data_IF_981387019872
#
_entry.id   IF_981387019872
#
_cell.length_a   1.000
_cell.length_b   1.000
_cell.length_c   1.000
_cell.angle_alpha   90.00
_cell.angle_beta   90.00
_cell.angle_gamma   90.00
#
_symmetry.space_group_name_H-M   'P 1'
#
loop_
_entity.id
_entity.type
_entity.pdbx_description
1 polymer ?
#
# COMPACT_ATOMS: atom_id res chain seq x y z
N UNK A 1 -3.83 48.89 47.42
CA UNK A 1 -3.49 47.97 45.53
C UNK A 1 -2.46 48.03 45.48
N UNK A 2 -1.72 46.71 46.29
CA UNK A 2 -0.54 46.82 45.35
C UNK A 2 -0.03 45.22 45.55
N UNK A 3 -0.56 44.28 44.97
CA UNK A 3 -0.50 42.86 44.96
C UNK A 3 -0.75 42.24 43.33
N UNK A 4 -1.50 43.28 42.46
CA UNK A 4 -1.31 43.28 41.03
C UNK A 4 -0.03 43.04 39.72
N UNK A 5 0.74 43.58 40.60
CA UNK A 5 2.07 43.95 39.77
C UNK A 5 3.11 42.75 39.97
N UNK A 6 3.01 42.16 40.46
CA UNK A 6 4.22 40.53 40.67
C UNK A 6 4.15 39.64 39.64
N UNK A 7 2.49 39.34 38.99
CA UNK A 7 2.56 38.04 38.50
C UNK A 7 2.66 38.50 37.03
N UNK A 8 2.92 39.93 36.38
CA UNK A 8 3.28 40.13 35.08
C UNK A 8 5.00 40.03 34.79
N UNK A 9 5.66 39.77 36.18
CA UNK A 9 7.44 40.13 35.85
C UNK A 9 7.31 38.43 35.67
N UNK A 10 7.00 37.52 36.37
CA UNK A 10 7.50 35.92 36.54
C UNK A 10 7.37 35.42 34.51
N UNK A 11 6.30 36.33 33.64
CA UNK A 11 6.01 35.60 32.65
C UNK A 11 6.68 36.34 31.67
N UNK A 12 7.14 37.21 31.77
CA UNK A 12 8.34 37.94 30.48
C UNK A 12 9.61 36.54 30.41
N UNK A 13 9.99 36.37 31.38
CA UNK A 13 11.23 35.43 31.42
C UNK A 13 11.30 34.37 31.16
N UNK A 14 9.86 33.49 30.53
CA UNK A 14 9.50 31.85 30.10
C UNK A 14 9.97 32.19 28.44
N UNK A 15 9.49 33.49 27.76
CA UNK A 15 9.95 33.39 26.58
C UNK A 15 11.17 33.35 25.74
N UNK A 16 12.58 33.79 26.89
CA UNK A 16 13.45 33.92 26.26
C UNK A 16 14.26 32.55 26.15
N UNK A 17 13.73 31.41 27.06
CA UNK A 17 14.39 30.37 26.99
C UNK A 17 13.33 29.75 25.65
N UNK A 18 12.73 29.38 24.97
CA UNK A 18 12.17 29.30 24.03
C UNK A 18 12.85 29.11 22.67
N UNK A 19 13.94 30.22 22.86
CA UNK A 19 14.86 29.99 20.76
C UNK A 19 15.99 29.02 21.14
N UNK A 20 16.05 28.60 22.08
CA UNK A 20 18.17 28.12 22.37
C UNK A 20 18.15 26.85 22.21
N UNK A 21 17.21 25.65 22.25
CA UNK A 21 17.41 24.46 21.14
C UNK A 21 17.13 24.33 19.56
N UNK A 22 17.89 24.94 19.74
CA UNK A 22 18.51 24.24 18.18
C UNK A 22 19.37 22.55 18.38
N UNK A 23 18.27 21.62 18.83
CA UNK A 23 18.21 20.14 18.85
C UNK A 23 19.07 20.34 17.53
N UNK A 24 20.06 20.17 16.92
CA UNK A 24 20.73 19.57 15.61
C UNK A 24 20.00 18.10 15.49
N UNK A 25 18.43 17.68 15.20
CA UNK A 25 18.02 16.82 14.42
C UNK A 25 18.81 16.58 13.14
N UNK A 26 19.96 15.72 13.11
CA UNK A 26 20.33 15.01 12.14
C UNK A 26 19.20 14.24 11.36
N UNK A 27 18.63 15.09 10.34
CA UNK A 27 17.41 14.64 9.40
C UNK A 27 18.77 13.17 8.57
N UNK A 28 19.30 12.57 9.11
CA UNK A 28 19.42 11.52 8.22
C UNK A 28 18.52 11.85 6.62
N UNK A 29 18.88 11.94 5.81
CA UNK A 29 18.20 12.81 4.59
C UNK A 29 17.89 11.11 4.07
N UNK A 30 16.82 10.22 4.78
CA UNK A 30 16.26 8.91 4.45
C UNK A 30 15.23 9.37 3.47
N UNK A 31 15.90 10.34 2.39
CA UNK A 31 14.66 10.27 1.05
C UNK A 31 15.65 10.68 -0.39
N UNK A 32 16.91 10.04 -0.05
CA UNK A 32 17.82 10.10 -1.22
C UNK A 32 17.62 8.88 -1.44
N UNK A 33 16.70 8.37 -2.55
CA UNK A 33 16.21 7.30 -3.08
C UNK A 33 17.42 7.45 -4.35
N UNK A 34 18.77 6.26 -4.29
CA UNK A 34 19.86 6.17 -5.05
C UNK A 34 19.00 6.61 -6.63
N UNK A 35 19.96 7.41 -7.04
CA UNK A 35 19.40 7.33 -8.37
C UNK A 35 20.45 6.96 -9.26
N UNK A 36 19.79 5.25 -9.39
CA UNK A 36 20.71 4.71 -10.64
C UNK A 36 19.46 3.73 -10.85
N UNK A 37 19.76 4.32 -12.17
CA UNK A 37 18.65 3.88 -13.96
C UNK A 37 17.40 4.30 -13.31
N UNK A 38 16.90 5.38 -13.91
CA UNK A 38 15.89 6.27 -14.29
C UNK A 38 16.10 5.57 -16.03
N UNK A 39 15.57 4.40 -16.25
CA UNK A 39 15.31 4.05 -17.94
C UNK A 39 13.81 5.53 -18.26
N UNK A 40 14.50 6.46 -19.30
CA UNK A 40 13.41 7.30 -19.74
C UNK A 40 12.45 6.69 -20.49
N UNK A 41 11.19 6.88 -19.17
CA UNK A 41 9.67 6.38 -19.07
C UNK A 41 9.56 6.22 -20.79
N UNK A 42 8.96 5.55 -21.45
CA UNK A 42 8.69 5.79 -22.93
C UNK A 42 7.71 7.07 -22.82
N UNK A 43 7.91 7.75 -23.82
CA UNK A 43 7.40 9.27 -23.94
C UNK A 43 6.20 9.15 -24.75
N UNK A 44 5.06 9.25 -24.51
CA UNK A 44 3.76 9.22 -25.52
C UNK A 44 4.15 10.49 -25.70
N UNK A 45 4.63 10.99 -27.10
CA UNK A 45 4.19 11.95 -27.79
C UNK A 45 2.81 12.16 -28.03
N UNK A 46 2.01 12.17 -27.32
CA UNK A 46 0.37 12.99 -27.92
C UNK A 46 0.88 14.18 -28.12
N UNK A 47 -0.09 14.92 -28.88
CA UNK A 47 -0.95 16.32 -28.72
C UNK A 47 -2.10 16.13 -27.47
N UNK A 48 -2.40 15.31 -27.38
CA UNK A 48 -3.55 15.05 -26.25
C UNK A 48 -3.25 15.23 -24.77
N UNK A 49 -2.96 16.79 -24.25
CA UNK A 49 -2.63 17.16 -23.11
C UNK A 49 -3.75 16.06 -21.96
N UNK A 50 -4.60 15.97 -21.78
CA UNK A 50 -5.41 15.41 -21.05
C UNK A 50 -5.23 14.04 -20.99
N UNK A 51 -5.24 13.49 -21.93
CA UNK A 51 -4.30 12.12 -22.06
C UNK A 51 -2.96 11.73 -21.63
N UNK A 52 -1.93 12.49 -21.67
CA UNK A 52 -1.08 12.58 -20.92
C UNK A 52 -1.01 13.29 -19.31
N UNK A 53 -1.65 13.57 -18.96
CA UNK A 53 -2.13 14.13 -17.54
C UNK A 53 -2.45 12.71 -16.40
N UNK A 54 -3.70 12.49 -17.72
CA UNK A 54 -4.04 10.61 -16.78
C UNK A 54 -3.05 10.12 -16.87
N UNK A 55 -2.09 10.13 -18.10
CA UNK A 55 -1.31 8.44 -18.13
C UNK A 55 -0.04 8.64 -16.88
N UNK A 56 0.24 9.89 -16.93
CA UNK A 56 1.41 10.50 -15.74
C UNK A 56 0.62 10.33 -14.18
N UNK A 57 -0.64 10.47 -14.08
CA UNK A 57 -1.29 10.29 -12.86
C UNK A 57 -0.64 8.53 -12.70
N UNK A 58 -1.81 8.08 -13.76
CA UNK A 58 -1.86 6.47 -13.55
C UNK A 58 -0.51 5.75 -13.20
N UNK A 59 1.02 6.20 -14.01
CA UNK A 59 1.76 5.63 -13.84
C UNK A 59 2.51 6.24 -12.40
N UNK A 60 2.09 7.18 -11.73
CA UNK A 60 2.74 7.40 -10.37
C UNK A 60 1.85 6.87 -9.57
N UNK A 61 0.67 6.20 -9.46
CA UNK A 61 -0.48 5.36 -9.11
C UNK A 61 0.62 4.42 -8.88
N UNK A 62 0.78 3.15 -10.03
CA UNK A 62 0.84 2.14 -9.85
C UNK A 62 2.12 1.83 -9.59
N UNK A 63 3.34 2.68 -9.98
CA UNK A 63 5.06 3.04 -9.34
C UNK A 63 4.68 2.87 -8.05
N UNK A 64 3.43 3.21 -7.05
CA UNK A 64 3.62 3.91 -6.27
C UNK A 64 3.03 2.23 -5.38
N UNK A 65 2.14 1.91 -5.53
CA UNK A 65 1.14 0.00 -5.11
C UNK A 65 1.68 -1.14 -5.57
N UNK A 66 1.97 -0.78 -6.74
CA UNK A 66 3.00 -2.35 -7.16
C UNK A 66 3.31 -3.13 -6.62
N UNK A 67 4.61 -2.95 -5.67
CA UNK A 67 5.05 -3.78 -4.77
C UNK A 67 4.18 -4.31 -3.68
N UNK A 68 3.66 -3.26 -3.45
CA UNK A 68 2.43 -3.40 -2.13
C UNK A 68 1.59 -4.75 -2.72
N UNK A 69 0.94 -4.37 -3.76
CA UNK A 69 -0.12 -5.54 -4.71
C UNK A 69 0.62 -7.11 -4.82
N UNK A 70 2.04 -7.27 -4.69
CA UNK A 70 2.79 -7.98 -4.79
C UNK A 70 3.10 -8.96 -3.69
N UNK A 71 3.33 -7.87 -2.74
CA UNK A 71 3.20 -8.69 -1.17
C UNK A 71 1.97 -9.15 -0.66
N UNK A 72 1.14 -8.46 -0.99
CA UNK A 72 -0.26 -8.63 -0.97
C UNK A 72 -0.60 -9.81 -1.50
N UNK A 73 -0.92 -10.08 -2.62
CA UNK A 73 -1.24 -11.23 -3.09
C UNK A 73 -0.14 -12.56 -3.03
N UNK A 74 1.14 -12.07 -2.76
CA UNK A 74 1.88 -13.86 -2.23
C UNK A 74 1.35 -13.90 -0.96
N UNK A 75 0.91 -13.17 0.14
CA UNK A 75 0.58 -14.03 1.32
C UNK A 75 -0.67 -14.17 1.11
N UNK A 76 -2.21 -13.38 0.60
CA UNK A 76 -2.99 -14.25 0.13
C UNK A 76 -3.08 -15.41 -0.17
N UNK A 77 -1.90 -15.60 -1.25
CA UNK A 77 -1.93 -16.96 -2.27
C UNK A 77 -1.26 -17.77 -0.80
N UNK A 78 -0.51 -17.58 -0.41
CA UNK A 78 0.38 -18.43 1.09
C UNK A 78 -0.91 -18.62 1.80
N UNK A 79 -1.86 -17.89 2.62
CA UNK A 79 -3.36 -18.34 2.94
C UNK A 79 -3.89 -19.01 2.32
N UNK A 80 -4.56 -18.97 1.23
CA UNK A 80 -5.19 -19.88 0.30
C UNK A 80 -4.72 -21.49 0.47
N UNK A 81 -3.40 -21.59 -0.14
CA UNK A 81 -2.50 -22.75 -0.23
C UNK A 81 -2.86 -23.26 1.31
N UNK A 82 -2.62 -22.59 2.38
CA UNK A 82 -3.20 -23.22 3.74
C UNK A 82 -4.52 -23.54 3.91
N UNK A 83 -4.98 -22.64 3.67
CA UNK A 83 -6.67 -23.23 3.90
C UNK A 83 -7.31 -24.38 2.87
N UNK A 84 -6.83 -24.52 1.91
CA UNK A 84 -6.91 -25.73 0.96
C UNK A 84 -6.69 -27.01 1.89
N UNK A 85 -5.53 -26.69 2.57
CA UNK A 85 -5.20 -28.08 3.47
C UNK A 85 -6.25 -28.38 4.69
N UNK A 86 -6.92 -27.34 5.32
CA UNK A 86 -7.72 -27.88 6.32
C UNK A 86 -8.98 -28.52 6.23
N UNK A 87 -9.34 -29.34 6.87
CA UNK A 87 -10.31 -29.90 6.62
C UNK A 87 -11.39 -29.44 7.45
N UNK A 88 -11.86 -29.09 8.29
CA UNK A 88 -12.69 -28.70 9.55
C UNK A 88 -12.86 -26.69 9.36
N UNK A 89 -14.23 -27.05 9.92
CA UNK A 89 -14.42 -25.38 9.46
C UNK A 89 -14.07 -24.63 10.27
N UNK A 90 -14.09 -25.24 11.65
CA UNK A 90 -13.22 -24.33 13.08
C UNK A 90 -11.81 -24.18 12.51
N UNK A 91 -10.92 -25.31 12.15
CA UNK A 91 -9.50 -24.69 12.16
C UNK A 91 -9.55 -23.42 10.99
N UNK A 92 -10.22 -23.64 10.25
CA UNK A 92 -10.32 -22.81 9.22
C UNK A 92 -10.63 -21.20 9.09
N UNK A 93 -11.72 -21.24 10.06
CA UNK A 93 -12.35 -19.90 10.52
C UNK A 93 -10.96 -19.32 11.81
N UNK A 94 -10.58 -20.20 12.32
CA UNK A 94 -9.30 -19.61 13.89
C UNK A 94 -7.93 -19.20 12.83
N UNK A 95 -7.77 -20.31 11.41
CA UNK A 95 -6.73 -19.60 10.72
C UNK A 95 -6.95 -18.52 9.86
N UNK A 96 -8.17 -18.16 9.01
CA UNK A 96 -8.95 -16.66 8.58
C UNK A 96 -8.63 -15.73 9.52
N UNK A 97 -9.19 -15.40 10.61
CA UNK A 97 -8.91 -14.84 11.95
C UNK A 97 -7.45 -14.27 12.49
N UNK A 98 -6.42 -15.70 12.10
CA UNK A 98 -5.16 -14.87 12.64
C UNK A 98 -4.07 -14.30 10.89
N UNK A 99 -4.75 -14.83 9.90
CA UNK A 99 -4.41 -14.57 8.51
C UNK A 99 -4.75 -13.14 8.12
N UNK A 100 -5.95 -12.46 8.91
CA UNK A 100 -6.26 -10.86 9.17
C UNK A 100 -5.39 -10.46 9.98
N UNK A 101 -4.96 -10.80 10.93
CA UNK A 101 -3.87 -10.19 12.25
C UNK A 101 -2.60 -9.71 11.50
N UNK A 102 -2.38 -11.05 10.64
CA UNK A 102 -0.85 -11.08 10.04
C UNK A 102 -1.53 -9.63 8.83
N UNK A 103 -1.92 -9.72 7.75
CA UNK A 103 -2.73 -8.61 7.12
C UNK A 103 -2.56 -7.21 7.51
N UNK A 104 -3.26 -7.17 8.25
CA UNK A 104 -3.39 -6.01 9.38
C UNK A 104 -2.01 -5.92 9.79
N UNK A 105 -1.29 -6.64 10.32
CA UNK A 105 -0.01 -5.90 10.92
C UNK A 105 1.25 -5.79 10.06
N UNK A 106 1.23 -6.29 8.36
CA UNK A 106 2.03 -6.26 7.61
C UNK A 106 1.42 -4.88 7.13
N UNK A 107 0.15 -4.55 6.79
CA UNK A 107 -0.34 -2.81 5.98
C UNK A 107 -0.76 -2.34 6.64
N UNK A 108 -1.65 -2.24 7.61
CA UNK A 108 -2.57 -1.56 8.47
C UNK A 108 -2.70 0.04 8.99
N UNK A 109 -0.94 0.02 9.32
CA UNK A 109 -0.84 1.47 9.48
C UNK A 109 -0.64 2.03 7.83
N UNK A 110 0.31 1.52 6.87
CA UNK A 110 0.27 2.26 5.44
C UNK A 110 -1.00 2.46 5.16
N UNK A 111 -2.00 1.54 5.00
CA UNK A 111 -3.11 1.49 4.41
C UNK A 111 -4.39 2.91 5.07
N UNK A 112 -3.69 3.03 6.69
CA UNK A 112 -5.07 3.92 6.90
C UNK A 112 -4.51 5.05 6.66
N UNK A 113 -3.60 5.70 6.23
CA UNK A 113 -2.29 7.16 5.76
C UNK A 113 -2.27 6.95 4.32
N UNK A 114 -2.76 5.82 3.45
CA UNK A 114 -2.77 6.09 1.98
C UNK A 114 -3.54 6.77 1.16
N UNK A 115 -3.52 7.52 0.62
CA UNK A 115 -4.40 8.71 -0.41
C UNK A 115 -5.21 7.36 -1.32
N UNK A 116 -6.71 8.03 -1.14
CA UNK A 116 -7.53 7.53 -1.93
C UNK A 116 -7.55 6.59 -3.51
N UNK A 117 -6.94 7.87 -4.09
CA UNK A 117 -6.40 7.61 -5.20
C UNK A 117 -5.49 5.80 -5.54
N UNK A 118 -4.33 5.98 -4.39
CA UNK A 118 -3.38 4.62 -4.52
C UNK A 118 -4.17 3.58 -3.79
N UNK A 119 -4.97 3.88 -2.98
CA UNK A 119 -5.86 2.79 -2.40
C UNK A 119 -6.68 1.86 -4.00
N UNK A 120 -7.58 2.62 -4.52
CA UNK A 120 -7.54 2.24 -5.88
C UNK A 120 -7.07 1.59 -6.70
N UNK A 121 -5.85 2.16 -6.34
CA UNK A 121 -5.01 1.52 -7.80
C UNK A 121 -4.36 0.04 -7.28
N UNK A 122 -4.67 0.46 -5.59
CA UNK A 122 -3.19 -1.38 -5.07
C UNK A 122 -4.87 -2.49 -5.11
N UNK A 123 -6.23 -1.91 -4.90
CA UNK A 123 -7.47 -3.29 -5.04
C UNK A 123 -7.32 -3.31 -6.62
N UNK A 124 -7.22 -3.14 -7.48
CA UNK A 124 -6.98 -2.57 -8.89
C UNK A 124 -5.90 -4.45 -8.74
N UNK A 125 -4.75 -3.95 -9.06
CA UNK A 125 -3.62 -4.79 -8.93
C UNK A 125 -3.54 -6.06 -8.50
N UNK A 126 -4.56 -6.19 -6.75
CA UNK A 126 -4.63 -6.91 -5.68
C UNK A 126 -5.35 -8.28 -6.82
N UNK A 127 -6.69 -7.53 -7.28
CA UNK A 127 -7.99 -8.27 -8.34
C UNK A 127 -6.75 -8.60 -9.37
N UNK A 128 -6.53 -7.76 -10.09
CA UNK A 128 -5.68 -8.30 -11.37
C UNK A 128 -4.99 -9.52 -10.61
N UNK A 129 -3.83 -9.77 -9.73
CA UNK A 129 -2.85 -10.58 -9.40
C UNK A 129 -3.82 -12.04 -8.64
N UNK A 130 -5.25 -11.85 -7.99
CA UNK A 130 -5.78 -12.57 -7.20
C UNK A 130 -6.86 -13.35 -7.45
N UNK A 131 -8.24 -12.48 -8.81
CA UNK A 131 -9.08 -12.85 -9.35
C UNK A 131 -10.48 -12.38 -8.18
N UNK A 132 -9.76 -11.75 -6.79
CA UNK A 132 -10.72 -11.38 -5.52
C UNK A 132 -10.57 -9.68 -5.65
N UNK A 133 -12.23 -9.42 -5.32
CA UNK A 133 -12.54 -7.95 -4.84
C UNK A 133 -11.79 -7.99 -3.77
N UNK A 134 -11.92 -6.54 -3.35
CA UNK A 134 -11.68 -6.36 -1.84
C UNK A 134 -12.81 -6.55 -1.08
N UNK A 135 -13.69 -6.79 -1.21
CA UNK A 135 -14.99 -6.75 -1.38
C UNK A 135 -14.89 -8.39 -0.41
N UNK A 136 -14.42 -9.70 -1.57
CA UNK A 136 -14.07 -10.86 -1.58
C UNK A 136 -13.07 -11.29 -0.67
N UNK A 137 -12.16 -10.67 -0.22
CA UNK A 137 -10.64 -10.90 0.57
C UNK A 137 -11.33 -10.29 1.83
N UNK A 138 -12.24 -9.53 2.02
CA UNK A 138 -12.96 -8.79 3.49
C UNK A 138 -13.80 -10.26 3.95
N UNK A 139 -14.83 -10.10 3.12
CA UNK A 139 -16.12 -11.12 3.14
C UNK A 139 -15.13 -12.70 3.77
N UNK A 140 -14.39 -12.93 3.12
CA UNK A 140 -13.28 -14.50 3.39
C UNK A 140 -12.79 -14.68 4.33
N UNK A 141 -11.96 -13.30 4.90
CA UNK A 141 -11.34 -12.99 5.90
C UNK A 141 -11.43 -12.42 7.45
N UNK A 142 -13.11 -11.91 7.32
CA UNK A 142 -14.05 -11.41 8.22
C UNK A 142 -14.91 -12.81 8.28
N UNK A 143 -15.15 -13.65 9.77
CA UNK A 143 -16.38 -13.27 10.09
C UNK A 143 -17.11 -12.17 10.33
N UNK A 144 -18.36 -12.54 10.43
CA UNK A 144 -19.34 -11.47 10.96
C UNK A 144 -19.08 -9.82 11.49
N UNK A 145 -17.70 -9.63 12.03
CA UNK A 145 -17.43 -8.72 13.16
C UNK A 145 -16.48 -8.02 12.29
N UNK A 146 -16.62 -6.63 12.53
CA UNK A 146 -15.94 -5.32 11.71
C UNK A 146 -14.46 -5.06 11.46
N UNK A 147 -14.07 -4.62 10.09
CA UNK A 147 -12.69 -4.84 9.77
C UNK A 147 -12.37 -3.27 9.78
N UNK A 148 -11.64 -3.19 10.78
CA UNK A 148 -11.54 -1.30 11.21
C UNK A 148 -10.44 -0.77 10.06
N UNK A 149 -9.86 -1.54 9.56
CA UNK A 149 -8.61 -1.11 8.05
C UNK A 149 -8.99 -0.99 6.93
N UNK A 150 -10.06 -1.74 6.38
CA UNK A 150 -11.23 -1.67 4.99
C UNK A 150 -12.05 -0.78 5.30
N UNK A 151 -12.66 -0.01 6.58
CA UNK A 151 -13.26 0.74 7.02
C UNK A 151 -12.93 2.01 6.03
N UNK A 152 -11.49 2.47 6.74
CA UNK A 152 -10.36 2.87 5.65
C UNK A 152 -10.58 3.42 4.14
N UNK A 153 -10.58 2.41 3.88
CA UNK A 153 -10.68 2.66 2.21
C UNK A 153 -12.10 2.66 1.69
N UNK A 154 -13.30 1.90 2.81
CA UNK A 154 -14.79 2.21 2.33
C UNK A 154 -15.58 3.77 2.90
N UNK A 155 -14.24 4.51 4.24
CA UNK A 155 -15.30 5.43 4.18
C UNK A 155 -15.07 6.49 2.94
N UNK A 156 -14.26 6.45 1.99
CA UNK A 156 -14.50 6.85 0.97
C UNK A 156 -15.38 7.11 0.02
N UNK A 157 -16.61 7.81 0.07
CA UNK A 157 -18.06 7.58 -0.44
C UNK A 157 -17.29 8.02 -2.25
N UNK A 158 -17.67 6.41 -3.24
CA UNK A 158 -17.73 6.59 -4.65
C UNK A 158 -16.85 5.24 -4.88
N UNK A 159 -16.30 4.93 -4.14
CA UNK A 159 -15.43 3.57 -4.64
C UNK A 159 -15.88 1.85 -4.19
N UNK A 160 -16.77 1.35 -5.40
CA UNK A 160 -17.33 0.09 -5.48
C UNK A 160 -16.06 -1.09 -4.84
N UNK A 161 -16.20 -1.56 -3.74
CA UNK A 161 -15.32 -2.42 -3.38
C UNK A 161 -15.50 -3.83 -3.87
N UNK A 162 -16.16 -3.79 -5.21
CA UNK A 162 -16.50 -5.08 -5.68
C UNK A 162 -16.09 -4.44 -7.16
N UNK A 163 -15.80 -3.78 -7.60
CA UNK A 163 -14.59 -3.18 -8.48
C UNK A 163 -13.83 -4.05 -8.92
N UNK A 164 -14.25 -5.22 -10.34
CA UNK A 164 -13.29 -5.90 -10.54
C UNK A 164 -11.83 -5.19 -11.96
N UNK A 165 -10.88 -5.55 -12.36
CA UNK A 165 -9.70 -5.56 -13.31
C UNK A 165 -10.23 -5.65 -14.68
N UNK A 166 -10.56 -4.77 -15.46
CA UNK A 166 -11.00 -4.34 -16.67
C UNK A 166 -10.01 -4.23 -17.70
N UNK A 167 -8.74 -5.21 -18.07
CA UNK A 167 -7.37 -4.38 -18.72
C UNK A 167 -7.79 -4.07 -19.83
N UNK A 168 -8.78 -4.41 -21.07
CA UNK A 168 -9.27 -3.98 -22.17
C UNK A 168 -10.16 -2.78 -22.04
N UNK A 169 -11.11 -2.48 -21.20
CA UNK A 169 -11.88 -1.03 -21.08
C UNK A 169 -10.84 -0.45 -19.92
N UNK A 170 -11.77 -0.25 -18.85
CA UNK A 170 -10.94 0.99 -17.94
C UNK A 170 -9.81 1.00 -17.20
N UNK A 171 -9.43 0.30 -16.88
CA UNK A 171 -8.01 -0.15 -16.42
C UNK A 171 -6.75 -0.62 -17.45
N UNK A 172 -7.01 -0.42 -18.90
CA UNK A 172 -6.16 -0.11 -19.42
C UNK A 172 -5.13 0.31 -19.80
N UNK A 173 -4.94 1.70 -19.19
CA UNK A 173 -3.89 2.43 -18.30
C UNK A 173 -3.20 1.71 -17.50
N UNK A 174 -3.64 1.24 -16.74
CA UNK A 174 -2.81 0.94 -15.41
C UNK A 174 -2.63 -1.01 -15.92
N UNK A 175 -2.85 -1.27 -16.85
CA UNK A 175 -2.29 -2.69 -17.22
C UNK A 175 -0.91 -2.13 -18.21
N UNK A 176 -1.04 -1.51 -18.77
CA UNK A 176 0.19 -0.29 -19.69
C UNK A 176 1.36 -0.37 -18.64
N UNK A 177 1.02 -0.06 -17.53
CA UNK A 177 1.88 0.59 -16.83
C UNK A 177 2.63 -0.60 -16.02
N UNK A 178 1.49 -1.38 -15.53
CA UNK A 178 2.07 -3.62 -14.94
C UNK A 178 3.29 -3.69 -16.20
N UNK A 179 2.31 -3.70 -17.20
CA UNK A 179 3.81 -4.13 -18.71
C UNK A 179 4.74 -3.54 -18.76
N UNK A 180 4.92 -2.59 -18.89
CA UNK A 180 6.29 -1.65 -18.54
C UNK A 180 6.94 -1.92 -17.05
N UNK A 181 6.22 -2.17 -16.11
CA UNK A 181 7.31 -2.67 -15.43
C UNK A 181 7.67 -4.16 -15.28
N UNK A 182 6.82 -4.99 -15.51
CA UNK A 182 7.15 -6.61 -16.13
C UNK A 182 8.21 -6.16 -17.01
N UNK A 183 7.99 -5.76 -18.00
CA UNK A 183 9.16 -5.61 -19.20
C UNK A 183 10.52 -4.93 -18.33
N UNK A 184 11.03 -4.37 -16.93
CA UNK A 184 11.92 -3.44 -16.64
C UNK A 184 12.17 -2.26 -17.78
N UNK A 185 11.02 -1.87 -18.17
CA UNK A 185 11.17 -0.18 -18.90
C UNK A 185 10.52 0.59 -17.73
N UNK A 186 10.00 0.48 -16.76
CA UNK A 186 9.14 1.21 -16.00
C UNK A 186 9.97 0.81 -14.08
N UNK A 187 10.69 2.05 -13.98
CA UNK A 187 10.89 1.58 -12.00
C UNK A 187 9.53 1.50 -11.11
N UNK A 188 9.29 0.85 -10.23
CA UNK A 188 8.54 1.22 -9.00
C UNK A 188 9.07 1.42 -7.75
N UNK A 189 8.35 2.02 -6.50
CA UNK A 189 8.57 2.06 -5.55
C UNK A 189 8.95 0.41 -4.72
N UNK A 190 9.91 0.11 -4.45
CA UNK A 190 10.02 -0.93 -3.47
C UNK A 190 9.81 -0.96 -2.39
N UNK A 191 9.12 -2.00 -2.11
CA UNK A 191 8.54 -2.21 -0.29
C UNK A 191 9.63 -3.17 0.25
N UNK A 192 9.76 -3.41 1.27
CA UNK A 192 10.36 -4.33 2.06
C UNK A 192 9.44 -4.75 2.85
N UNK A 193 9.04 -5.93 3.00
CA UNK A 193 7.93 -6.57 4.57
C UNK A 193 8.49 -6.49 5.45
N UNK A 194 7.44 -5.84 6.86
CA UNK A 194 8.10 -5.68 7.77
C UNK A 194 7.85 -6.70 8.41
N UNK A 195 6.91 -7.73 8.18
CA UNK A 195 6.90 -9.03 9.21
C UNK A 195 7.65 -10.44 8.55
N UNK A 196 7.60 -10.81 9.80
CA UNK A 196 7.79 -12.50 9.52
C UNK A 196 6.99 -13.21 8.27
N UNK A 197 5.82 -13.05 8.43
CA UNK A 197 4.91 -14.00 7.61
C UNK A 197 4.54 -12.81 6.05
N UNK A 198 5.69 -11.29 6.04
CA UNK A 198 5.15 -10.95 4.65
C UNK A 198 6.78 -11.56 3.85
N UNK A 199 7.30 -11.91 4.77
CA UNK A 199 8.96 -11.92 4.35
C UNK A 199 8.66 -13.26 3.59
N UNK A 200 8.07 -14.21 4.57
CA UNK A 200 7.67 -15.50 4.26
C UNK A 200 7.07 -15.76 2.80
N UNK A 201 6.16 -14.62 3.15
CA UNK A 201 5.22 -15.08 1.80
C UNK A 201 5.52 -14.90 0.54
N UNK A 202 6.49 -13.60 0.22
CA UNK A 202 7.51 -13.25 -0.63
C UNK A 202 8.74 -13.96 -1.10
N UNK A 203 9.57 -15.05 0.09
CA UNK A 203 10.34 -16.21 -0.10
C UNK A 203 9.96 -17.11 -1.03
N UNK A 204 8.49 -17.57 -0.11
CA UNK A 204 7.96 -18.93 -1.15
C UNK A 204 7.49 -18.49 -2.39
N UNK A 205 6.51 -17.22 -2.58
CA UNK A 205 6.20 -16.82 -4.26
C UNK A 205 7.78 -17.33 -5.08
N UNK A 206 8.53 -16.35 -4.63
CA UNK A 206 9.81 -16.24 -5.52
C UNK A 206 10.31 -17.66 -5.85
N UNK A 207 10.19 -18.33 -4.64
CA UNK A 207 10.64 -20.11 -5.23
C UNK A 207 10.07 -20.53 -6.04
N UNK A 208 8.89 -20.80 -5.95
CA UNK A 208 7.37 -20.87 -6.97
C UNK A 208 7.39 -20.48 -8.44
N UNK A 209 7.84 -19.31 -8.49
CA UNK A 209 7.73 -18.80 -9.64
C UNK A 209 9.06 -19.38 -10.56
N UNK A 210 10.25 -19.16 -9.47
CA UNK A 210 11.80 -20.41 -10.38
C UNK A 210 11.59 -21.31 -10.78
N UNK A 211 10.66 -22.36 -10.43
CA UNK A 211 10.46 -23.80 -10.46
C UNK A 211 9.35 -23.87 -11.26
N UNK A 212 8.11 -23.02 -11.80
CA UNK A 212 7.93 -22.65 -13.12
C UNK A 212 8.55 -22.46 -14.26
N UNK A 213 9.86 -21.78 -14.13
CA UNK A 213 10.28 -21.70 -15.80
C UNK A 213 11.11 -22.16 -15.88
N UNK A 214 11.43 -23.15 -14.92
CA UNK A 214 12.45 -25.02 -15.18
C UNK A 214 11.53 -25.84 -15.92
#
# INVERSE_FOLDING_TARGET
>A
MKLGLFIFLTFSNLILYAQNEKQNFSISPVDSVPLNLILPDHQVHTSDNEFLKKWNKTKFYVRSVYDYAKIASSMLEGFNDTLALLSSNRIKKRYLKRANKMLKNEFGDEIRKMSINRGTHLMKLIYRNTGLTTYDIIKLYRGSGKAFWFQTLCLVNGQNLKKEYDPEGEDYLIEKAVSLIESGRMNYFKRVPHTESGKKAVKSSKKKRRSKKD
#
